data_IF_892574292346
#
_entry.id   IF_892574292346
#
_cell.length_a   1.000
_cell.length_b   1.000
_cell.length_c   1.000
_cell.angle_alpha   90.00
_cell.angle_beta   90.00
_cell.angle_gamma   90.00
#
_symmetry.space_group_name_H-M   'P 1'
#
loop_
_entity.id
_entity.type
_entity.pdbx_description
1 polymer ?
#
# COMPACT_ATOMS: atom_id res chain seq x y z
N UNK A 1 -25.60 6.11 -3.87
CA UNK A 1 -25.95 4.58 -4.08
C UNK A 1 -25.13 4.22 -2.53
N UNK A 2 -25.65 3.44 -1.92
CA UNK A 2 -25.26 3.03 -0.59
C UNK A 2 -24.42 2.14 -0.94
N UNK A 3 -23.20 2.06 -0.67
CA UNK A 3 -21.84 0.75 -1.36
C UNK A 3 -22.37 -0.16 0.23
N UNK A 4 -23.26 -1.52 -0.44
CA UNK A 4 -22.57 -2.37 0.95
C UNK A 4 -21.70 -2.71 1.07
N UNK A 5 -21.13 -2.52 2.72
CA UNK A 5 -19.39 -2.27 3.12
C UNK A 5 -19.52 -3.80 3.04
N UNK A 6 -18.12 -4.56 2.78
CA UNK A 6 -17.91 -5.86 2.33
C UNK A 6 -17.34 -6.35 3.91
N UNK A 7 -16.96 -5.24 4.77
CA UNK A 7 -16.84 -5.34 6.59
C UNK A 7 -17.47 -4.63 6.92
N UNK A 8 -18.75 -5.19 7.60
CA UNK A 8 -19.43 -4.10 8.35
C UNK A 8 -18.97 -3.70 9.57
N UNK A 9 -18.12 -4.07 10.67
CA UNK A 9 -17.11 -3.66 11.49
C UNK A 9 -15.94 -4.07 11.25
N UNK A 10 -14.82 -3.05 10.89
CA UNK A 10 -13.54 -3.51 11.08
C UNK A 10 -12.82 -3.32 12.49
N UNK A 11 -12.06 -4.05 12.75
CA UNK A 11 -11.64 -4.44 14.02
C UNK A 11 -10.44 -3.04 13.82
N UNK A 12 -10.19 -2.12 14.53
CA UNK A 12 -9.36 -0.84 14.33
C UNK A 12 -7.70 -1.43 15.46
N UNK A 13 -7.03 -1.24 15.07
CA UNK A 13 -5.62 -1.12 15.53
C UNK A 13 -4.72 0.47 16.16
N UNK A 14 -4.18 0.17 17.29
CA UNK A 14 -3.34 1.83 17.23
C UNK A 14 -2.33 1.63 16.55
N UNK A 15 -2.71 2.87 16.41
CA UNK A 15 -1.11 3.14 15.36
C UNK A 15 -0.05 3.22 16.08
N UNK A 16 1.41 2.83 15.42
CA UNK A 16 2.36 3.07 16.01
C UNK A 16 3.46 4.59 15.94
N UNK A 17 3.72 5.10 16.98
CA UNK A 17 4.56 6.28 17.00
C UNK A 17 4.81 6.21 16.04
N UNK A 18 5.16 7.18 14.89
CA UNK A 18 5.88 7.69 13.84
C UNK A 18 7.34 7.74 14.74
N UNK A 19 8.59 7.34 14.27
CA UNK A 19 9.59 7.35 14.87
C UNK A 19 10.53 8.40 13.76
N UNK A 20 11.04 9.32 14.60
CA UNK A 20 11.94 10.34 13.98
C UNK A 20 13.28 9.68 13.31
N UNK A 21 13.46 9.88 12.27
CA UNK A 21 14.36 9.21 11.65
C UNK A 21 15.56 10.37 11.83
N UNK A 22 16.35 10.10 12.56
CA UNK A 22 17.63 10.92 13.06
C UNK A 22 18.56 10.87 11.59
N UNK A 23 19.08 11.75 11.06
CA UNK A 23 20.15 11.51 9.97
C UNK A 23 21.55 11.25 11.36
N UNK A 24 22.07 9.96 10.81
CA UNK A 24 23.55 9.51 11.32
C UNK A 24 24.64 10.83 10.73
N UNK A 25 24.93 11.34 12.20
CA UNK A 25 25.85 12.77 12.31
C UNK A 25 27.52 12.28 11.59
N UNK A 26 27.18 11.76 10.86
CA UNK A 26 28.69 10.95 10.17
C UNK A 26 28.34 10.58 9.02
N UNK A 27 27.28 10.52 8.51
CA UNK A 27 27.50 10.46 6.48
C UNK A 27 28.01 11.61 5.97
N UNK A 28 28.60 11.23 5.21
CA UNK A 28 28.95 12.35 4.21
C UNK A 28 27.66 13.49 3.23
N UNK A 29 28.01 14.13 3.75
CA UNK A 29 26.20 14.71 3.34
C UNK A 29 25.57 14.66 1.74
N UNK A 30 26.93 14.16 0.71
CA UNK A 30 26.05 14.16 -0.35
C UNK A 30 26.26 12.49 -0.65
N UNK A 31 25.85 11.48 0.08
CA UNK A 31 25.54 10.27 -0.14
C UNK A 31 24.13 10.25 0.08
N UNK A 32 23.28 9.15 -1.32
CA UNK A 32 22.26 9.39 -1.33
C UNK A 32 21.64 8.43 0.10
N UNK A 33 21.14 8.50 0.73
CA UNK A 33 20.52 7.36 1.84
C UNK A 33 19.95 6.34 1.13
N UNK A 34 20.20 5.21 1.63
CA UNK A 34 19.34 3.83 0.82
C UNK A 34 18.08 3.85 1.74
N UNK A 35 16.99 3.86 0.25
CA UNK A 35 15.75 3.40 0.90
C UNK A 35 15.71 2.53 1.71
N UNK A 36 14.75 2.43 3.17
CA UNK A 36 14.71 1.00 3.71
C UNK A 36 13.16 0.89 4.13
N UNK A 37 13.33 -0.81 4.61
CA UNK A 37 12.00 -1.08 4.93
C UNK A 37 10.60 0.01 5.74
N UNK A 38 11.17 0.90 6.28
CA UNK A 38 10.10 1.87 7.41
C UNK A 38 9.91 2.89 6.76
N UNK A 39 10.81 3.06 5.41
CA UNK A 39 10.17 4.42 4.30
C UNK A 39 9.26 3.76 3.78
N UNK A 40 9.91 2.81 3.23
CA UNK A 40 8.16 2.27 2.52
C UNK A 40 7.27 2.02 3.59
N UNK A 41 7.20 1.50 4.26
CA UNK A 41 5.86 1.38 5.24
C UNK A 41 5.60 2.90 5.73
N UNK A 42 6.18 4.00 5.67
CA UNK A 42 5.89 5.27 5.84
C UNK A 42 4.87 5.91 5.08
N UNK A 43 5.10 5.36 3.62
CA UNK A 43 4.41 6.05 2.53
C UNK A 43 3.00 5.63 2.58
N UNK A 44 2.82 3.98 2.93
CA UNK A 44 1.48 3.21 2.65
C UNK A 44 0.75 3.25 3.81
N UNK A 45 1.37 3.76 4.86
CA UNK A 45 0.78 3.16 6.35
C UNK A 45 -1.13 3.98 6.53
N UNK A 46 -0.52 5.22 6.09
CA UNK A 46 -1.87 6.42 6.00
C UNK A 46 -3.01 6.17 4.97
N UNK A 47 -2.35 5.44 3.67
CA UNK A 47 -3.48 5.46 2.54
C UNK A 47 -5.30 5.22 3.55
N UNK A 48 -5.83 5.56 3.21
CA UNK A 48 -7.43 5.33 3.91
C UNK A 48 -8.02 3.73 2.73
N UNK A 49 -8.11 3.07 3.45
CA UNK A 49 -9.43 1.77 2.97
C UNK A 49 -10.67 2.55 2.31
N UNK A 50 -11.23 2.26 1.28
CA UNK A 50 -11.85 2.05 0.49
C UNK A 50 -13.41 2.42 1.19
N UNK A 51 -14.07 1.46 1.97
CA UNK A 51 -14.88 0.93 2.74
C UNK A 51 -15.02 1.73 3.76
N UNK A 52 -13.98 2.33 4.54
CA UNK A 52 -13.97 2.84 6.02
C UNK A 52 -12.73 4.10 5.83
N UNK A 53 -12.83 4.85 7.12
CA UNK A 53 -12.55 5.93 6.82
C UNK A 53 -11.13 6.04 7.69
N UNK A 54 -10.42 4.35 7.77
CA UNK A 54 -9.56 4.09 8.77
C UNK A 54 -8.27 3.65 7.87
N UNK A 55 -7.20 3.92 8.50
CA UNK A 55 -5.91 3.44 7.17
C UNK A 55 -5.81 2.17 7.75
N UNK A 56 -4.72 1.71 6.43
CA UNK A 56 -4.77 0.36 6.13
C UNK A 56 -3.69 0.18 7.62
N UNK A 57 -2.94 0.26 7.79
CA UNK A 57 -2.20 0.54 9.38
C UNK A 57 -3.26 0.11 10.65
N UNK A 58 -3.67 0.92 10.68
CA UNK A 58 -5.21 0.91 11.96
C UNK A 58 -6.13 -0.37 11.32
N UNK A 59 -6.29 -0.94 10.20
CA UNK A 59 -6.76 -2.11 9.99
C UNK A 59 -6.29 -3.27 9.83
N UNK A 60 -4.41 -3.30 10.03
CA UNK A 60 -3.80 -4.31 9.95
C UNK A 60 -4.08 -4.93 8.55
N UNK A 61 -4.00 -4.52 7.11
CA UNK A 61 -3.96 -4.02 6.39
C UNK A 61 -2.61 -4.53 5.88
N UNK A 62 -1.51 -3.35 6.35
CA UNK A 62 -0.02 -3.26 5.75
C UNK A 62 0.29 -3.23 7.48
N UNK A 63 1.34 -4.16 7.64
CA UNK A 63 2.76 -3.90 8.75
C UNK A 63 3.41 -3.29 8.41
N UNK A 64 4.91 -3.07 9.21
CA UNK A 64 6.36 -2.76 8.57
C UNK A 64 7.03 -4.12 7.88
N UNK A 65 6.42 -5.12 8.61
CA UNK A 65 7.20 -6.53 8.80
C UNK A 65 6.78 -7.18 7.46
N UNK A 66 5.55 -6.86 6.87
CA UNK A 66 4.98 -7.02 5.39
C UNK A 66 5.65 -6.28 4.38
N UNK A 67 6.55 -5.63 4.58
CA UNK A 67 7.07 -4.99 3.41
C UNK A 67 8.88 -5.55 3.29
N UNK A 68 9.27 -5.58 2.39
CA UNK A 68 10.47 -6.14 1.63
C UNK A 68 11.49 -5.67 0.47
N UNK A 69 12.62 -4.83 1.43
CA UNK A 69 12.98 -4.21 0.53
C UNK A 69 14.69 -4.97 -0.05
N UNK A 70 14.78 -4.84 -1.54
CA UNK A 70 16.26 -5.23 -2.03
C UNK A 70 16.77 -3.90 -2.94
N UNK A 71 17.05 -3.09 -1.91
CA UNK A 71 17.57 -1.83 -2.68
C UNK A 71 18.31 -2.20 -3.95
N UNK A 72 19.36 -3.21 -4.36
CA UNK A 72 20.58 -3.22 -4.33
C UNK A 72 20.03 -3.79 -6.08
N UNK A 73 18.73 -4.72 -6.45
CA UNK A 73 18.11 -5.25 -7.32
C UNK A 73 16.89 -4.25 -7.47
N UNK A 74 16.83 -2.84 -6.75
CA UNK A 74 15.88 -2.03 -6.97
C UNK A 74 14.76 -2.58 -6.84
N UNK A 75 13.94 -3.54 -6.22
CA UNK A 75 12.97 -4.02 -6.16
C UNK A 75 11.99 -4.04 -4.76
N UNK A 76 11.11 -3.80 -4.73
CA UNK A 76 10.41 -3.16 -3.33
C UNK A 76 9.04 -4.86 -3.47
N UNK A 77 8.47 -5.48 -2.22
CA UNK A 77 7.82 -6.35 -2.49
C UNK A 77 6.47 -5.41 -1.55
N UNK A 78 5.47 -5.63 -1.36
CA UNK A 78 4.54 -5.67 -0.02
C UNK A 78 3.53 -6.67 0.18
N UNK A 79 3.25 -7.10 0.95
CA UNK A 79 2.10 -7.82 1.02
C UNK A 79 1.12 -7.77 2.24
N UNK A 80 -0.06 -7.46 1.30
CA UNK A 80 -0.85 -7.07 2.45
C UNK A 80 -1.52 -8.07 2.36
N UNK A 81 -2.83 -7.95 3.54
CA UNK A 81 -3.80 -8.98 4.35
C UNK A 81 -5.48 -8.27 4.29
N UNK A 82 -6.28 -8.76 3.29
CA UNK A 82 -7.65 -8.09 3.03
C UNK A 82 -7.97 -8.18 4.51
N UNK A 83 -9.02 -7.20 4.94
CA UNK A 83 -9.61 -7.95 6.51
C UNK A 83 -10.63 -8.29 6.19
N UNK A 84 -10.88 -9.16 4.95
CA UNK A 84 -12.42 -10.21 4.78
C UNK A 84 -11.93 -11.32 3.28
N UNK A 85 -11.93 -12.43 4.03
CA UNK A 85 -11.51 -13.43 2.49
C UNK A 85 -12.37 -12.87 1.10
N UNK A 86 -13.69 -12.60 0.58
CA UNK A 86 -14.25 -11.84 -0.17
C UNK A 86 -13.95 -10.65 -0.72
N UNK A 87 -13.18 -10.17 -0.28
CA UNK A 87 -13.04 -8.48 -0.41
C UNK A 87 -12.87 -8.18 -2.11
N UNK A 88 -14.07 -7.25 -2.40
CA UNK A 88 -14.33 -6.59 -3.35
C UNK A 88 -13.36 -5.91 -4.09
N UNK A 89 -12.55 -5.05 -2.72
CA UNK A 89 -11.97 -3.97 -2.93
C UNK A 89 -10.57 -4.36 -2.80
N UNK A 90 -10.15 -5.78 -2.25
CA UNK A 90 -8.28 -6.43 -2.24
C UNK A 90 -7.64 -5.67 -3.36
N UNK A 91 -8.31 -5.73 -4.91
CA UNK A 91 -8.31 -5.44 -5.68
C UNK A 91 -7.65 -3.86 -5.79
N UNK A 92 -8.38 -2.99 -5.09
CA UNK A 92 -8.39 -1.38 -5.27
C UNK A 92 -7.59 -1.14 -3.99
N UNK A 93 -7.22 -2.02 -3.01
CA UNK A 93 -6.49 -1.67 -1.99
C UNK A 93 -5.14 -1.94 -2.19
N UNK A 94 -4.85 -2.80 -3.34
CA UNK A 94 -3.71 -2.96 -3.79
C UNK A 94 -3.14 -2.21 -5.06
N UNK A 95 -3.96 -1.55 -5.45
CA UNK A 95 -3.99 -0.77 -6.41
C UNK A 95 -3.97 0.45 -6.16
N UNK A 96 -3.94 0.57 -4.73
CA UNK A 96 -3.97 1.92 -3.60
C UNK A 96 -2.11 1.94 -3.70
N UNK A 97 -1.82 0.89 -3.31
CA UNK A 97 -0.71 0.35 -2.62
C UNK A 97 0.36 0.49 -3.78
N UNK A 98 0.06 0.27 -4.95
CA UNK A 98 0.86 0.07 -5.99
C UNK A 98 0.95 1.60 -6.60
N UNK A 99 0.29 2.33 -6.57
CA UNK A 99 -0.17 3.71 -7.43
C UNK A 99 0.68 4.92 -6.10
N UNK A 100 0.50 4.93 -4.80
CA UNK A 100 1.38 5.54 -3.75
C UNK A 100 2.64 5.20 -3.90
N UNK A 101 3.57 4.20 -3.73
CA UNK A 101 4.64 3.47 -4.10
C UNK A 101 5.34 4.06 -4.96
N UNK A 102 4.48 3.79 -6.60
CA UNK A 102 5.17 4.49 -8.09
C UNK A 102 5.01 5.68 -8.33
N UNK A 103 4.61 7.03 -7.09
CA UNK A 103 4.47 8.11 -7.04
C UNK A 103 5.98 8.85 -5.92
N UNK A 104 6.34 7.85 -4.93
CA UNK A 104 7.00 8.32 -4.01
C UNK A 104 8.36 7.72 -4.04
N UNK A 105 8.24 6.89 -4.69
CA UNK A 105 9.61 5.74 -5.06
C UNK A 105 10.21 6.33 -6.14
N UNK A 106 11.66 6.33 -6.59
CA UNK A 106 12.79 6.48 -7.69
C UNK A 106 12.04 6.03 -8.49
N UNK A 107 11.98 5.83 -10.13
CA UNK A 107 11.83 5.24 -11.16
C UNK A 107 12.29 4.02 -11.05
N UNK A 108 13.80 3.77 -10.81
CA UNK A 108 14.31 2.39 -10.77
C UNK A 108 13.99 1.62 -9.78
N UNK A 109 12.93 1.68 -9.03
CA UNK A 109 12.59 0.63 -8.32
C UNK A 109 10.72 -0.11 -8.71
N UNK A 110 11.40 -1.41 -8.68
CA UNK A 110 10.15 -2.44 -9.45
C UNK A 110 9.47 -2.75 -8.39
N UNK A 111 7.92 -2.10 -8.15
CA UNK A 111 7.26 -2.70 -7.19
C UNK A 111 6.00 -3.58 -7.32
N UNK A 112 6.31 -5.37 -6.17
CA UNK A 112 5.86 -6.55 -6.56
C UNK A 112 4.84 -6.24 -5.28
N UNK A 113 3.86 -6.35 -5.78
CA UNK A 113 1.86 -6.02 -4.40
C UNK A 113 1.68 -7.63 -4.52
N UNK A 114 1.64 -8.35 -3.39
CA UNK A 114 0.60 -9.61 -3.05
C UNK A 114 -0.22 -9.65 -1.92
N UNK A 115 -1.43 -10.26 -1.96
CA UNK A 115 -2.35 -10.71 -1.09
C UNK A 115 -1.45 -11.56 0.07
N UNK A 116 -1.50 -11.76 1.09
CA UNK A 116 -0.88 -12.70 2.17
C UNK A 116 -1.52 -14.13 1.75
N UNK A 117 -0.59 -14.78 1.65
CA UNK A 117 -0.94 -16.49 1.13
C UNK A 117 -2.24 -16.87 2.29
N UNK A 118 -3.37 -17.45 1.42
CA UNK A 118 -4.23 -18.01 2.37
C UNK A 118 -5.53 -16.73 2.56
N UNK A 119 -5.39 -15.23 2.28
CA UNK A 119 -6.14 -14.48 3.25
C UNK A 119 -7.33 -13.77 2.45
N UNK A 120 -7.38 -14.79 0.89
CA UNK A 120 -8.57 -14.49 0.26
C UNK A 120 -8.83 -15.32 -1.16
N UNK A 121 -10.03 -15.69 -0.91
CA UNK A 121 -10.23 -16.72 -1.99
C UNK A 121 -9.86 -16.73 -3.18
N UNK A 122 -9.47 -15.56 -3.96
CA UNK A 122 -8.89 -15.64 -5.43
C UNK A 122 -7.84 -14.26 -5.47
N UNK A 123 -6.86 -14.66 -4.53
CA UNK A 123 -5.45 -14.22 -4.29
C UNK A 123 -4.42 -14.48 -5.69
N UNK A 124 -4.22 -15.49 -5.95
CA UNK A 124 -3.83 -15.59 -7.41
C UNK A 124 -4.56 -14.93 -8.58
N UNK A 125 -5.93 -14.51 -8.88
CA UNK A 125 -5.98 -13.69 -9.81
C UNK A 125 -6.01 -11.93 -9.41
N UNK A 126 -5.66 -11.49 -8.14
CA UNK A 126 -5.43 -10.43 -7.60
C UNK A 126 -4.21 -10.04 -7.87
N UNK A 127 -3.43 -11.10 -7.38
CA UNK A 127 -1.52 -11.04 -7.50
C UNK A 127 -1.50 -11.17 -9.30
N UNK A 128 -2.16 -11.41 -10.02
CA UNK A 128 -1.74 -11.45 -11.54
C UNK A 128 -2.50 -10.33 -11.87
N UNK A 129 -3.37 -9.66 -11.59
CA UNK A 129 -4.20 -8.19 -11.48
C UNK A 129 -3.08 -7.49 -11.30
N UNK A 130 -2.93 -7.03 -10.21
CA UNK A 130 -1.81 -5.76 -9.31
C UNK A 130 -0.38 -5.99 -9.84
N UNK A 131 -0.20 -6.96 -10.91
CA UNK A 131 1.54 -7.19 -11.46
C UNK A 131 1.02 -6.50 -12.67
N UNK A 132 0.31 -6.87 -13.63
CA UNK A 132 0.19 -6.98 -15.22
C UNK A 132 0.20 -5.17 -15.04
N UNK A 133 0.84 -4.67 -15.53
CA UNK A 133 1.42 -3.27 -16.18
C UNK A 133 0.38 -2.81 -17.15
N UNK A 134 0.13 -3.39 -17.68
CA UNK A 134 -0.79 -2.88 -18.84
C UNK A 134 -1.90 -2.65 -17.98
N UNK A 135 -2.83 -3.44 -17.83
CA UNK A 135 -3.97 -4.00 -16.63
C UNK A 135 -3.97 -2.62 -15.50
N UNK A 136 -2.94 -2.33 -14.73
CA UNK A 136 -2.94 -1.03 -13.64
C UNK A 136 -2.84 0.00 -14.86
N UNK A 137 -2.53 0.10 -15.82
CA UNK A 137 -2.48 1.35 -16.95
C UNK A 137 -3.72 2.26 -17.15
N UNK A 138 -4.16 0.48 -17.47
CA UNK A 138 -5.45 1.31 -18.16
C UNK A 138 -6.53 0.98 -16.98
N UNK A 139 -6.57 0.62 -15.62
CA UNK A 139 -7.42 1.02 -14.42
C UNK A 139 -7.26 2.30 -14.08
N UNK A 140 -5.93 3.08 -14.37
CA UNK A 140 -6.07 4.05 -13.64
C UNK A 140 -6.91 5.43 -15.07
N UNK A 141 -6.91 4.54 -16.41
CA UNK A 141 -7.59 5.47 -17.12
C UNK A 141 -8.92 5.94 -16.99
N UNK A 142 -9.64 5.11 -16.37
CA UNK A 142 -10.93 5.11 -15.76
C UNK A 142 -11.14 6.46 -14.49
N UNK A 143 -11.52 7.47 -14.77
CA UNK A 143 -12.09 8.50 -13.92
C UNK A 143 -12.80 7.30 -12.57
N UNK A 144 -13.81 6.48 -12.65
CA UNK A 144 -14.39 6.16 -11.44
C UNK A 144 -13.59 6.07 -10.13
N UNK A 145 -12.43 4.17 -10.85
CA UNK A 145 -11.69 4.31 -10.43
C UNK A 145 -10.14 4.85 -9.96
N UNK A 146 -9.83 5.72 -10.67
CA UNK A 146 -8.92 6.90 -10.08
C UNK A 146 -9.70 7.99 -9.28
N UNK A 147 -10.91 8.25 -8.97
CA UNK A 147 -11.14 8.99 -8.22
C UNK A 147 -11.31 8.44 -6.95
N UNK A 148 -11.49 6.90 -6.71
CA UNK A 148 -11.34 6.21 -5.52
C UNK A 148 -10.06 6.30 -5.31
N UNK A 149 -9.13 5.61 -5.86
CA UNK A 149 -7.80 6.07 -5.67
C UNK A 149 -7.16 7.51 -5.04
N UNK A 150 -7.18 8.16 -6.11
CA UNK A 150 -7.36 9.29 -4.96
C UNK A 150 -7.36 9.87 -3.94
N UNK A 151 -9.00 9.53 -3.72
CA UNK A 151 -9.46 9.49 -2.35
C UNK A 151 -8.60 8.85 -1.20
N UNK A 152 -8.74 7.96 -1.32
CA UNK A 152 -7.43 6.84 -0.78
C UNK A 152 -6.14 6.97 -0.51
N UNK A 153 -5.88 8.29 -1.48
CA UNK A 153 -4.27 8.44 -1.41
C UNK A 153 -4.15 9.81 -0.66
N UNK A 154 -5.81 10.18 -0.47
CA UNK A 154 -5.43 11.86 -0.19
C UNK A 154 -4.80 12.41 1.34
N UNK A 155 -4.17 13.42 1.61
CA UNK A 155 -3.68 13.10 2.82
C UNK A 155 -4.70 13.41 3.99
N UNK A 156 -4.35 12.63 5.23
CA UNK A 156 -4.97 12.63 6.17
C UNK A 156 -4.12 14.13 7.00
N UNK A 157 -4.96 15.14 6.79
CA UNK A 157 -4.41 16.51 8.00
C UNK A 157 -5.14 15.93 9.24
N UNK A 158 -3.98 15.43 9.91
CA UNK A 158 -4.41 15.54 11.45
C UNK A 158 -4.61 16.96 12.22
#
# INVERSE_FOLDING_TARGET
MVMELSNANPVVHEKKERRIRLAPENTDENAAEPIDQLEIFDHIRDIKDPEHPYSLEELNVVTEESVEINDKLSHVRVTFTPTVEHCSMATVIGLCVRVKLIRSLPPRYKVDIRVAPGSHATETAVNKQLNDKERVAAALENPNLLDIVEECLAPTFD
#
